data_IF_023386724237
#
_entry.id   IF_023386724237
#
_cell.length_a   1.000
_cell.length_b   1.000
_cell.length_c   1.000
_cell.angle_alpha   90.00
_cell.angle_beta   90.00
_cell.angle_gamma   90.00
#
_symmetry.space_group_name_H-M   'P 1'
#
loop_
_entity.id
_entity.type
_entity.pdbx_description
1 polymer ?
#
# COMPACT_ATOMS: atom_id res chain seq x y z
N UNK A 1 13.04 -16.48 -19.52
CA UNK A 1 12.37 -15.54 -19.68
C UNK A 1 10.86 -15.57 -19.69
N UNK A 2 9.58 -15.82 -18.89
CA UNK A 2 9.08 -15.67 -18.96
C UNK A 2 7.84 -14.87 -19.70
N UNK A 3 7.37 -13.89 -20.43
CA UNK A 3 6.88 -13.24 -20.85
C UNK A 3 5.88 -12.44 -19.46
N UNK A 4 6.29 -10.70 -19.39
CA UNK A 4 5.89 -9.80 -18.53
C UNK A 4 4.93 -9.68 -19.45
N UNK A 5 3.20 -10.51 -18.55
CA UNK A 5 2.54 -10.35 -19.53
C UNK A 5 1.57 -8.91 -18.24
N UNK A 6 1.82 -7.38 -18.84
CA UNK A 6 1.84 -6.57 -18.20
C UNK A 6 0.13 -6.55 -18.08
N UNK A 7 -0.98 -6.56 -16.77
CA UNK A 7 -2.45 -6.77 -17.02
C UNK A 7 -2.76 -5.04 -17.85
N UNK A 8 -3.68 -5.40 -18.89
CA UNK A 8 -4.05 -4.05 -19.82
C UNK A 8 -4.82 -3.38 -18.65
N UNK A 9 -5.65 -3.94 -17.64
CA UNK A 9 -6.53 -2.21 -17.47
C UNK A 9 -5.86 -2.29 -15.34
N UNK A 10 -4.59 -1.48 -15.23
CA UNK A 10 -4.37 -1.65 -13.76
C UNK A 10 -5.01 -0.50 -13.15
N UNK A 11 -5.87 0.88 -13.76
CA UNK A 11 -6.11 2.10 -13.26
C UNK A 11 -7.18 2.08 -13.88
N UNK A 12 -8.30 2.68 -13.23
CA UNK A 12 -9.35 3.20 -14.04
C UNK A 12 -9.94 4.67 -13.07
N UNK A 13 -10.55 6.15 -13.75
CA UNK A 13 -11.04 6.86 -13.21
C UNK A 13 -12.07 7.50 -14.00
N UNK A 14 -13.34 7.69 -12.93
CA UNK A 14 -14.38 8.01 -14.09
C UNK A 14 -15.44 8.26 -12.90
N UNK A 15 -16.43 8.38 -13.40
CA UNK A 15 -17.66 8.90 -12.47
C UNK A 15 -18.69 7.28 -11.89
N UNK A 16 -18.69 7.35 -10.61
CA UNK A 16 -19.04 6.30 -9.93
C UNK A 16 -20.87 6.44 -10.43
N UNK A 17 -20.97 5.21 -10.86
CA UNK A 17 -22.52 5.12 -11.17
C UNK A 17 -23.43 3.77 -10.43
N UNK A 18 -23.95 2.91 -10.38
CA UNK A 18 -25.37 1.88 -10.32
C UNK A 18 -23.97 0.63 -9.67
N UNK A 19 -23.96 1.61 -8.15
CA UNK A 19 -23.73 0.72 -7.13
C UNK A 19 -24.60 -0.15 -6.65
N UNK A 20 -23.96 -1.62 -6.22
CA UNK A 20 -24.92 -3.02 -6.60
C UNK A 20 -24.05 -4.00 -5.50
N UNK A 21 -25.02 -4.46 -4.75
CA UNK A 21 -24.70 -5.58 -3.74
C UNK A 21 -25.59 -6.96 -4.26
N UNK A 22 -24.64 -7.95 -4.18
CA UNK A 22 -25.45 -9.20 -4.37
C UNK A 22 -24.98 -10.29 -3.30
N UNK A 23 -25.72 -10.75 -2.74
CA UNK A 23 -25.34 -11.77 -1.26
C UNK A 23 -24.44 -11.42 -0.74
N UNK A 24 -22.74 -11.74 -0.44
CA UNK A 24 -21.56 -10.99 -0.26
C UNK A 24 -20.59 -10.05 -1.31
N UNK A 25 -21.46 -10.16 -2.21
CA UNK A 25 -20.67 -9.15 -3.20
C UNK A 25 -20.67 -7.92 -3.43
N UNK A 26 -19.88 -6.91 -3.94
CA UNK A 26 -20.41 -5.32 -3.92
C UNK A 26 -19.34 -4.99 -5.02
N UNK A 27 -19.89 -3.93 -5.59
CA UNK A 27 -19.13 -3.82 -6.70
C UNK A 27 -20.12 -2.19 -7.24
N UNK A 28 -19.42 -1.74 -8.17
CA UNK A 28 -20.09 -0.07 -8.75
C UNK A 28 -19.55 -0.35 -10.62
N UNK A 29 -20.23 1.03 -10.63
CA UNK A 29 -19.46 1.06 -12.53
C UNK A 29 -19.05 2.02 -12.20
N UNK A 30 -17.95 2.51 -12.95
CA UNK A 30 -17.41 3.55 -13.09
C UNK A 30 -17.53 3.80 -15.07
N UNK A 31 -18.07 5.00 -14.65
CA UNK A 31 -18.23 5.58 -16.27
C UNK A 31 -16.64 6.66 -16.99
N UNK A 32 -15.87 6.24 -17.51
CA UNK A 32 -14.91 6.81 -17.86
C UNK A 32 -15.10 6.65 -19.32
N UNK A 33 -15.31 8.22 -19.89
CA UNK A 33 -14.97 8.92 -21.18
C UNK A 33 -16.43 7.92 -21.95
N UNK A 34 -17.67 7.17 -21.60
CA UNK A 34 -18.32 7.10 -22.55
C UNK A 34 -18.36 5.59 -22.71
N UNK A 35 -17.31 4.69 -21.77
CA UNK A 35 -17.50 3.05 -21.54
C UNK A 35 -17.98 3.18 -19.96
N UNK A 36 -18.62 1.84 -19.79
CA UNK A 36 -18.77 1.82 -18.28
C UNK A 36 -18.03 0.65 -17.85
N UNK A 37 -17.24 0.44 -16.84
CA UNK A 37 -16.72 -0.39 -16.54
C UNK A 37 -17.15 -1.51 -15.12
N UNK A 38 -16.98 -2.45 -14.94
CA UNK A 38 -18.41 -2.95 -13.64
C UNK A 38 -17.39 -3.42 -13.10
N UNK A 39 -17.01 -3.29 -11.97
CA UNK A 39 -15.63 -3.09 -10.94
C UNK A 39 -16.13 -3.60 -9.61
N UNK A 40 -16.05 -5.02 -9.24
CA UNK A 40 -16.33 -5.49 -7.97
C UNK A 40 -14.99 -5.03 -6.82
N UNK A 41 -15.52 -4.50 -5.72
CA UNK A 41 -14.69 -4.11 -4.62
C UNK A 41 -15.27 -5.11 -2.98
N UNK A 42 -14.19 -4.80 -2.19
CA UNK A 42 -14.49 -5.38 -0.87
C UNK A 42 -15.50 -4.71 0.14
N UNK A 43 -16.34 -4.90 1.13
CA UNK A 43 -17.24 -4.34 2.01
C UNK A 43 -16.63 -2.87 2.44
N UNK A 44 -15.93 -2.88 2.88
CA UNK A 44 -15.02 -1.97 3.52
C UNK A 44 -14.94 -0.73 2.82
N UNK A 45 -14.61 -0.84 1.68
CA UNK A 45 -14.83 0.28 0.37
C UNK A 45 -16.40 0.67 0.14
N UNK A 46 -16.98 -0.79 -0.04
CA UNK A 46 -18.37 -0.36 -0.06
C UNK A 46 -19.00 0.71 1.11
N UNK A 47 -18.87 0.19 2.04
CA UNK A 47 -19.14 1.17 3.05
C UNK A 47 -18.74 2.51 3.29
N UNK A 48 -17.91 2.87 2.71
CA UNK A 48 -16.79 3.83 2.72
C UNK A 48 -17.41 4.39 0.99
N UNK A 49 -17.95 4.49 0.44
CA UNK A 49 -17.95 4.52 -0.93
C UNK A 49 -19.06 6.38 -0.97
N UNK A 50 -18.42 7.23 -1.95
CA UNK A 50 -19.34 8.49 -2.19
C UNK A 50 -20.03 8.81 -2.66
N UNK A 51 -21.12 9.34 -2.56
CA UNK A 51 -22.11 9.71 -3.71
C UNK A 51 -22.02 8.84 -5.20
N UNK A 52 -22.81 8.37 -5.88
CA UNK A 52 -23.17 8.22 -6.61
C UNK A 52 -22.93 9.70 -8.00
N UNK A 53 -22.12 9.44 -8.83
CA UNK A 53 -22.06 10.58 -9.64
C UNK A 53 -20.63 11.48 -9.18
N UNK A 54 -20.20 10.87 -8.26
CA UNK A 54 -18.74 11.15 -7.67
C UNK A 54 -17.57 10.79 -8.72
N UNK A 55 -16.52 11.51 -8.94
CA UNK A 55 -15.22 11.12 -10.04
C UNK A 55 -14.87 10.33 -8.67
N UNK A 56 -14.43 9.12 -9.39
CA UNK A 56 -13.36 8.14 -8.45
C UNK A 56 -12.65 7.43 -9.13
N UNK A 57 -11.17 7.20 -8.55
CA UNK A 57 -10.39 6.52 -8.62
C UNK A 57 -9.35 5.35 -8.56
N UNK A 58 -9.57 4.22 -8.93
CA UNK A 58 -9.25 2.63 -8.42
C UNK A 58 -8.27 2.25 -8.66
N UNK A 59 -7.25 1.77 -8.07
CA UNK A 59 -6.79 0.50 -8.70
C UNK A 59 -7.27 -0.81 -8.93
N UNK A 60 -6.91 -1.17 -10.63
CA UNK A 60 -7.51 -2.15 -11.20
C UNK A 60 -6.55 -3.78 -10.73
N UNK A 61 -7.06 -4.49 -10.88
CA UNK A 61 -6.30 -5.94 -10.84
C UNK A 61 -7.94 -6.59 -12.07
N UNK A 62 -7.18 -7.08 -13.32
CA UNK A 62 -8.21 -7.50 -14.35
C UNK A 62 -8.11 -9.47 -14.05
N UNK A 63 -8.76 -10.16 -13.86
CA UNK A 63 -9.00 -11.59 -13.87
C UNK A 63 -9.38 -11.80 -14.93
N UNK A 64 -8.83 -11.96 -15.99
CA UNK A 64 -8.58 -12.69 -17.59
C UNK A 64 -9.52 -14.23 -17.84
N UNK A 65 -10.21 -14.81 -18.14
CA UNK A 65 -10.56 -16.47 -18.14
C UNK A 65 -11.44 -16.36 -19.16
N UNK A 66 -11.70 -18.10 -19.48
CA UNK A 66 -12.20 -18.39 -20.92
C UNK A 66 -13.49 -17.71 -20.93
N UNK A 67 -14.21 -17.83 -19.83
CA UNK A 67 -15.69 -17.28 -19.23
C UNK A 67 -16.27 -15.75 -19.33
N UNK A 68 -14.63 -14.86 -19.36
CA UNK A 68 -15.16 -13.62 -18.75
C UNK A 68 -13.98 -13.21 -18.07
N UNK A 69 -14.33 -11.78 -18.03
CA UNK A 69 -13.60 -10.71 -17.47
C UNK A 69 -14.24 -9.74 -16.43
N UNK A 70 -13.30 -10.03 -15.11
CA UNK A 70 -13.81 -9.44 -13.76
C UNK A 70 -12.37 -8.46 -13.72
N UNK A 71 -13.22 -7.42 -13.39
CA UNK A 71 -12.46 -5.96 -12.74
C UNK A 71 -12.60 -6.06 -11.04
N UNK A 72 -11.56 -5.83 -10.41
CA UNK A 72 -11.35 -5.95 -8.88
C UNK A 72 -10.94 -4.41 -8.87
N UNK A 73 -11.58 -3.36 -8.16
CA UNK A 73 -11.08 -2.67 -7.70
C UNK A 73 -11.09 -1.82 -6.28
N UNK A 74 -9.72 -1.16 -6.15
CA UNK A 74 -8.80 -0.98 -4.65
C UNK A 74 -8.77 0.84 -4.76
N UNK A 75 -9.20 1.16 -3.74
CA UNK A 75 -8.38 2.88 -3.30
C UNK A 75 -6.78 2.68 -3.16
N UNK A 76 -6.31 2.08 -2.66
CA UNK A 76 -4.85 2.19 -3.09
C UNK A 76 -4.17 1.08 -3.93
N UNK A 77 -2.83 1.40 -4.35
CA UNK A 77 -2.15 0.67 -5.36
C UNK A 77 -1.89 -0.44 -4.11
N UNK A 78 -1.36 -0.54 -3.07
CA UNK A 78 -0.91 -1.04 -2.22
C UNK A 78 -2.35 -2.14 -1.46
N UNK A 79 -3.50 -1.52 -1.30
CA UNK A 79 -4.58 -3.43 -1.39
C UNK A 79 -4.32 -3.92 -2.61
N UNK A 80 -4.58 -3.15 -3.76
CA UNK A 80 -4.02 -4.15 -5.17
C UNK A 80 -3.35 -4.76 -5.09
N UNK A 81 -2.23 -4.79 -4.44
CA UNK A 81 -1.00 -5.56 -4.32
C UNK A 81 -0.86 -6.47 -4.01
N UNK A 82 -1.45 -6.23 -2.41
CA UNK A 82 -1.75 -7.37 -1.14
C UNK A 82 -2.83 -8.39 -1.90
N UNK A 83 -3.86 -7.68 -2.43
CA UNK A 83 -5.24 -8.95 -3.29
C UNK A 83 -4.31 -9.82 -4.26
N UNK A 84 -3.59 -9.31 -4.73
CA UNK A 84 -2.32 -10.13 -5.92
C UNK A 84 -1.55 -11.08 -5.34
N UNK A 85 -1.45 -10.75 -4.05
CA UNK A 85 -0.31 -11.68 -3.08
C UNK A 85 -1.60 -12.69 -2.33
N UNK A 86 -2.37 -12.21 -2.05
CA UNK A 86 -3.46 -13.10 -1.74
C UNK A 86 -3.81 -14.25 -2.94
N UNK A 87 -4.36 -13.61 -3.73
CA UNK A 87 -4.99 -14.85 -5.04
C UNK A 87 -3.84 -15.43 -5.38
N UNK A 88 -2.47 -15.55 -5.04
CA UNK A 88 -1.18 -16.16 -5.53
C UNK A 88 -1.09 -17.48 -4.67
N UNK A 89 -1.78 -17.65 -3.49
CA UNK A 89 -1.81 -18.55 -2.16
C UNK A 89 -2.87 -19.60 -3.03
N UNK A 90 -2.48 -21.01 -2.97
CA UNK A 90 -3.49 -22.08 -3.59
C UNK A 90 -4.64 -22.32 -2.61
N UNK A 91 -5.83 -22.39 -3.23
CA UNK A 91 -7.18 -21.98 -2.33
C UNK A 91 -7.42 -21.07 -1.98
N UNK A 92 -6.82 -19.93 -2.47
CA UNK A 92 -7.51 -18.59 -2.05
C UNK A 92 -7.39 -18.11 -3.00
N UNK A 93 -9.33 -17.84 -3.87
CA UNK A 93 -9.69 -17.25 -4.80
C UNK A 93 -9.68 -15.28 -4.55
N UNK A 94 -10.61 -15.32 -5.46
CA UNK A 94 -10.72 -13.42 -5.26
C UNK A 94 -11.91 -13.25 -4.44
N UNK A 95 -12.87 -13.69 -4.02
CA UNK A 95 -13.68 -13.99 -3.26
C UNK A 95 -13.37 -13.69 -1.72
N UNK A 96 -12.82 -14.93 -1.43
CA UNK A 96 -12.13 -14.94 0.24
C UNK A 96 -11.12 -13.82 0.13
N UNK A 97 -10.02 -13.14 -0.50
CA UNK A 97 -9.46 -12.26 -0.92
C UNK A 97 -9.65 -10.89 -0.89
N UNK A 98 -10.97 -10.81 -1.13
CA UNK A 98 -12.07 -9.52 -0.86
C UNK A 98 -12.36 -9.74 0.22
N UNK A 99 -12.64 -10.96 0.89
CA UNK A 99 -13.41 -10.76 2.40
C UNK A 99 -12.34 -10.92 3.46
N UNK A 100 -11.02 -11.08 2.97
CA UNK A 100 -10.26 -10.90 3.82
C UNK A 100 -9.93 -9.37 4.06
N UNK A 101 -9.77 -8.68 3.14
CA UNK A 101 -9.55 -7.07 2.63
C UNK A 101 -10.57 -6.30 3.24
N UNK A 102 -11.87 -6.98 2.66
CA UNK A 102 -12.85 -6.36 3.98
C UNK A 102 -13.65 -6.73 5.29
N UNK A 103 -12.68 -7.56 6.04
CA UNK A 103 -13.06 -7.39 7.41
C UNK A 103 -11.39 -6.93 8.22
N UNK A 104 -10.49 -6.68 7.38
CA UNK A 104 -9.59 -6.13 7.82
C UNK A 104 -8.71 -5.22 7.10
N UNK A 105 -8.07 -3.87 7.99
CA UNK A 105 -7.35 -3.04 7.33
C UNK A 105 -6.01 -3.54 6.92
N UNK A 106 -5.57 -3.40 5.29
CA UNK A 106 -4.28 -3.94 4.62
C UNK A 106 -3.21 -4.28 5.91
N UNK A 107 -3.06 -2.93 6.51
CA UNK A 107 -1.65 -3.20 7.74
C UNK A 107 -1.89 -4.28 8.78
N UNK A 108 -2.96 -4.70 9.23
CA UNK A 108 -3.62 -5.70 10.09
C UNK A 108 -3.55 -6.50 9.20
N UNK A 109 -3.78 -6.80 8.22
CA UNK A 109 -3.79 -7.90 7.46
C UNK A 109 -2.37 -8.76 7.42
N UNK A 110 -1.41 -7.71 6.97
CA UNK A 110 -0.31 -8.43 6.56
C UNK A 110 0.59 -8.35 8.13
N UNK A 111 0.06 -7.58 9.52
CA UNK A 111 0.74 -8.09 10.11
C UNK A 111 0.05 -9.61 10.66
N UNK A 112 -1.21 -9.63 10.56
CA UNK A 112 -2.16 -10.83 11.10
C UNK A 112 -1.29 -12.19 10.55
N UNK A 113 -0.83 -12.28 9.21
CA UNK A 113 -0.07 -12.99 8.22
C UNK A 113 1.37 -13.38 9.17
N UNK A 114 1.95 -11.98 9.03
CA UNK A 114 3.33 -12.18 9.47
C UNK A 114 3.39 -12.81 10.88
N UNK A 115 2.69 -12.44 11.63
CA UNK A 115 3.09 -13.01 13.18
C UNK A 115 2.01 -14.13 13.47
N UNK A 116 1.40 -14.59 12.04
CA UNK A 116 0.59 -15.99 11.72
C UNK A 116 -0.68 -16.27 13.27
N UNK A 117 -0.74 -14.57 13.35
CA UNK A 117 -2.45 -14.72 14.25
C UNK A 117 -3.79 -15.16 13.30
N UNK A 118 -3.60 -16.79 13.25
CA UNK A 118 -4.70 -17.53 13.05
C UNK A 118 -6.40 -16.92 13.50
N UNK A 119 -6.43 -17.01 14.62
CA UNK A 119 -7.32 -16.50 15.15
C UNK A 119 -8.04 -15.18 14.66
N UNK A 120 -7.36 -13.98 14.55
CA UNK A 120 -7.69 -13.05 13.45
C UNK A 120 -8.07 -13.31 12.21
N UNK A 121 -7.13 -13.94 10.87
CA UNK A 121 -7.57 -14.61 10.14
C UNK A 121 -8.28 -15.25 9.86
N UNK A 122 -9.35 -15.90 10.90
CA UNK A 122 -10.28 -16.90 10.78
C UNK A 122 -11.55 -15.99 11.26
N UNK A 123 -11.45 -14.98 11.80
CA UNK A 123 -12.41 -14.59 11.85
C UNK A 123 -12.87 -13.70 10.08
N UNK A 124 -12.08 -13.68 9.02
CA UNK A 124 -12.88 -13.25 7.67
C UNK A 124 -13.75 -14.19 7.30
N UNK A 125 -15.06 -14.05 6.74
CA UNK A 125 -15.81 -14.65 5.76
C UNK A 125 -14.97 -15.80 4.99
N UNK A 126 -15.25 -17.39 5.42
CA UNK A 126 -14.69 -18.47 4.22
C UNK A 126 -13.42 -18.59 4.75
N UNK A 127 -12.68 -17.56 5.70
CA UNK A 127 -11.46 -18.24 6.13
C UNK A 127 -11.27 -19.38 7.41
N UNK A 128 -10.74 -20.12 7.05
CA UNK A 128 -10.92 -21.82 8.14
C UNK A 128 -9.57 -21.83 8.57
N UNK A 129 -9.37 -22.77 9.18
CA UNK A 129 -7.88 -22.92 9.98
C UNK A 129 -6.87 -23.17 8.93
N UNK A 130 -7.10 -24.31 7.94
CA UNK A 130 -6.19 -24.42 7.28
C UNK A 130 -6.12 -23.38 6.28
N UNK A 131 -6.70 -22.69 5.67
CA UNK A 131 -6.44 -20.96 5.04
C UNK A 131 -5.76 -20.03 5.81
N UNK A 132 -5.93 -20.31 6.57
CA UNK A 132 -5.48 -19.36 7.82
C UNK A 132 -3.66 -19.85 7.94
N UNK A 133 -3.43 -21.17 8.24
CA UNK A 133 -2.28 -21.48 8.61
C UNK A 133 -1.28 -21.22 6.78
N UNK A 134 -2.25 -22.09 5.81
CA UNK A 134 -1.42 -21.49 4.60
C UNK A 134 -1.33 -20.31 3.74
N UNK A 135 -1.71 -19.03 4.13
CA UNK A 135 -1.35 -17.27 4.36
C UNK A 135 -0.08 -17.38 4.88
N UNK A 136 -0.27 -17.84 6.33
CA UNK A 136 1.15 -17.63 7.37
C UNK A 136 2.04 -18.34 6.81
N UNK A 137 1.93 -19.79 6.51
CA UNK A 137 3.34 -19.88 5.97
C UNK A 137 3.87 -19.65 4.00
N UNK A 138 2.67 -19.36 3.73
CA UNK A 138 2.91 -18.89 2.33
C UNK A 138 3.48 -17.56 1.75
N UNK A 139 2.79 -16.70 1.94
CA UNK A 139 2.83 -15.24 2.42
C UNK A 139 3.47 -14.84 3.30
N UNK A 140 4.10 -14.74 4.62
CA UNK A 140 4.70 -14.38 5.47
C UNK A 140 6.30 -13.42 5.16
N UNK A 141 7.05 -14.42 4.90
CA UNK A 141 8.66 -13.94 3.76
C UNK A 141 8.31 -12.82 3.19
N UNK A 142 7.22 -12.81 2.20
CA UNK A 142 7.07 -11.83 0.92
C UNK A 142 6.38 -10.91 1.40
N UNK A 143 5.45 -10.65 2.38
CA UNK A 143 4.76 -9.78 2.83
C UNK A 143 5.44 -8.93 4.18
N UNK A 144 6.45 -10.05 4.34
CA UNK A 144 7.24 -9.07 5.54
C UNK A 144 8.48 -8.04 4.81
N UNK A 145 9.14 -8.50 3.78
CA UNK A 145 9.86 -7.99 2.89
C UNK A 145 9.43 -7.06 1.73
N UNK A 146 8.08 -6.96 1.43
CA UNK A 146 7.16 -5.59 0.49
C UNK A 146 5.83 -4.78 1.58
N UNK A 147 5.79 -5.01 2.53
CA UNK A 147 5.14 -4.58 3.17
C UNK A 147 5.61 -3.81 4.42
N UNK A 148 6.35 -4.54 5.22
CA UNK A 148 6.53 -3.79 6.29
C UNK A 148 8.46 -3.44 6.37
N UNK A 149 9.41 -3.75 5.25
CA UNK A 149 10.21 -2.78 4.83
C UNK A 149 9.63 -1.15 4.50
N UNK A 150 8.52 -1.57 3.87
CA UNK A 150 7.91 -0.20 3.18
C UNK A 150 7.55 0.89 4.23
N UNK A 151 6.65 0.20 5.32
CA UNK A 151 6.19 0.64 6.65
C UNK A 151 7.06 1.20 7.70
N UNK A 152 8.56 0.23 7.90
CA UNK A 152 9.41 1.02 8.31
C UNK A 152 9.87 2.59 7.70
N UNK A 153 9.51 2.04 6.23
CA UNK A 153 10.20 3.64 5.70
C UNK A 153 8.61 4.49 5.89
N UNK A 154 7.27 4.54 5.76
CA UNK A 154 6.47 5.04 5.86
C UNK A 154 5.70 5.53 7.49
N UNK A 155 6.08 4.36 8.31
CA UNK A 155 6.21 4.71 10.13
C UNK A 155 7.36 5.85 10.02
N UNK A 156 8.24 5.79 9.35
CA UNK A 156 9.55 6.95 9.65
C UNK A 156 9.10 8.26 8.95
N UNK A 157 8.45 7.92 7.58
CA UNK A 157 7.66 9.12 7.15
C UNK A 157 6.38 9.82 7.63
N UNK A 158 5.56 9.21 7.82
CA UNK A 158 4.31 9.52 9.09
C UNK A 158 4.33 10.02 10.82
N UNK A 159 5.96 9.75 11.31
CA UNK A 159 6.17 10.22 12.37
C UNK A 159 7.34 11.34 12.19
N UNK A 160 7.55 11.45 10.53
CA UNK A 160 8.11 12.68 10.28
C UNK A 160 6.81 13.92 9.83
N UNK A 161 5.75 13.55 10.67
CA UNK A 161 4.55 15.05 10.59
C UNK A 161 4.83 15.61 11.36
N UNK A 162 5.89 15.46 12.58
CA UNK A 162 5.90 16.26 13.83
C UNK A 162 7.38 16.66 14.54
N UNK A 163 8.42 16.12 13.10
CA UNK A 163 9.86 16.62 12.99
C UNK A 163 9.89 18.16 12.42
N UNK A 164 9.56 19.19 12.82
CA UNK A 164 9.41 20.53 11.90
C UNK A 164 10.60 20.52 10.68
N UNK A 165 9.38 21.35 9.71
CA UNK A 165 9.87 22.21 9.22
C UNK A 165 10.76 21.95 7.83
N UNK A 166 11.25 20.85 6.62
CA UNK A 166 11.96 21.13 6.24
C UNK A 166 10.67 20.72 4.91
N UNK A 167 10.43 22.24 4.34
CA UNK A 167 9.54 21.79 3.33
C UNK A 167 9.72 21.03 2.06
N UNK A 168 8.84 20.55 1.23
CA UNK A 168 9.53 19.33 0.83
C UNK A 168 10.37 19.60 -0.39
N UNK A 169 10.72 21.27 -0.96
CA UNK A 169 11.61 21.71 -1.91
C UNK A 169 13.14 20.95 -1.25
N UNK A 170 13.04 21.76 0.13
CA UNK A 170 14.54 21.66 0.82
C UNK A 170 14.61 20.33 1.03
N UNK A 171 13.72 19.16 1.51
CA UNK A 171 13.88 18.21 2.18
C UNK A 171 15.27 17.49 0.06
N UNK A 172 14.26 17.16 -0.63
CA UNK A 172 14.60 17.09 -2.03
C UNK A 172 16.52 17.61 -2.46
N UNK A 173 16.15 18.97 -1.94
CA UNK A 173 17.98 19.54 -2.40
C UNK A 173 18.91 18.95 -1.18
N UNK A 174 18.64 18.95 0.19
CA UNK A 174 19.13 17.83 1.30
C UNK A 174 19.91 16.46 0.89
N UNK A 175 18.60 15.68 0.46
CA UNK A 175 18.51 14.43 0.28
C UNK A 175 19.55 14.29 -1.21
N UNK A 176 19.61 15.15 -2.32
CA UNK A 176 20.35 15.17 -3.34
C UNK A 176 21.82 15.50 -3.10
N UNK A 177 21.70 16.59 -2.38
CA UNK A 177 23.35 17.23 -2.20
C UNK A 177 24.16 15.74 -0.87
N UNK A 178 23.49 15.28 0.21
CA UNK A 178 24.18 14.30 0.87
C UNK A 178 24.47 13.01 -0.31
N UNK A 179 23.73 12.95 -1.55
CA UNK A 179 23.73 11.54 -2.46
C UNK A 179 24.89 11.77 -2.97
N UNK A 180 25.28 12.72 -3.90
CA UNK A 180 25.99 13.34 -4.56
C UNK A 180 27.46 12.71 -3.79
N UNK A 181 27.10 13.13 -2.64
CA UNK A 181 28.81 12.66 -1.61
C UNK A 181 28.90 11.40 -0.93
N UNK A 182 28.10 10.68 -2.02
CA UNK A 182 28.05 9.10 -1.75
C UNK A 182 27.60 8.44 -0.48
N UNK A 183 26.59 9.37 0.38
CA UNK A 183 25.95 8.42 0.95
C UNK A 183 24.60 7.51 0.70
N UNK A 184 24.53 6.68 1.35
CA UNK A 184 23.21 5.77 0.95
C UNK A 184 21.96 6.63 1.47
N UNK A 185 20.65 6.17 0.51
CA UNK A 185 19.65 6.89 0.83
C UNK A 185 18.89 6.35 2.21
N UNK A 186 19.25 5.51 2.62
CA UNK A 186 19.23 4.52 3.97
C UNK A 186 19.90 5.48 5.12
N UNK A 187 20.80 5.93 4.85
CA UNK A 187 21.90 6.82 6.01
C UNK A 187 21.64 8.23 5.41
N UNK A 188 21.22 8.88 4.56
CA UNK A 188 21.12 10.05 4.21
C UNK A 188 19.33 10.60 5.32
N UNK A 189 18.63 9.27 5.22
CA UNK A 189 17.16 9.15 5.89
C UNK A 189 17.59 9.30 7.72
N UNK A 190 18.29 8.56 8.12
CA UNK A 190 18.87 8.81 9.53
C UNK A 190 19.12 9.60 9.98
N UNK A 191 19.71 10.37 8.98
CA UNK A 191 20.67 11.42 8.82
C UNK A 191 19.53 12.64 9.53
N UNK A 192 18.88 13.21 8.32
CA UNK A 192 17.84 14.02 8.64
C UNK A 192 16.88 13.58 9.67
N UNK A 193 16.56 12.27 10.38
CA UNK A 193 15.78 12.55 11.46
C UNK A 193 16.51 12.56 12.36
N UNK A 194 17.47 12.18 12.72
CA UNK A 194 18.57 12.23 14.31
C UNK A 194 18.51 13.78 14.16
N UNK A 195 19.21 14.83 13.02
CA UNK A 195 19.25 16.42 13.00
C UNK A 195 17.83 16.57 13.49
N UNK A 196 16.31 16.19 12.81
CA UNK A 196 15.17 17.06 12.70
C UNK A 196 14.95 16.78 14.32
N UNK A 197 15.29 15.57 15.38
CA UNK A 197 14.91 15.83 16.53
C UNK A 197 15.52 16.54 17.60
N UNK A 198 16.70 16.87 17.42
CA UNK A 198 17.93 18.11 17.99
C UNK A 198 17.86 19.34 17.74
N UNK A 199 16.30 19.86 17.68
CA UNK A 199 16.40 20.98 17.65
C UNK A 199 16.78 22.12 16.23
N UNK A 200 17.10 21.86 14.94
CA UNK A 200 16.83 22.30 13.94
C UNK A 200 15.60 22.92 14.30
N UNK A 201 15.19 24.00 14.86
CA UNK A 201 13.85 24.58 14.56
C UNK A 201 13.24 24.62 13.48
N UNK A 202 12.08 24.98 13.31
CA UNK A 202 11.18 25.62 12.26
C UNK A 202 11.63 26.26 11.60
N UNK A 203 12.65 26.54 9.95
CA UNK A 203 12.70 27.88 9.27
C UNK A 203 14.71 27.46 9.09
N UNK A 204 15.05 26.51 9.25
CA UNK A 204 16.70 26.05 8.81
C UNK A 204 16.42 25.84 7.73
N UNK A 205 17.79 26.80 6.82
CA UNK A 205 18.16 26.83 5.93
C UNK A 205 18.96 25.37 5.56
N UNK A 206 18.22 24.82 3.95
CA UNK A 206 18.98 23.72 3.25
C UNK A 206 20.73 23.55 3.92
N UNK A 207 21.58 23.85 3.67
CA UNK A 207 23.21 24.65 3.91
C UNK A 207 22.92 23.88 5.78
N UNK A 208 22.17 24.58 6.80
CA UNK A 208 22.53 24.06 8.08
C UNK A 208 21.81 22.29 8.00
N UNK A 209 21.34 22.44 7.29
CA UNK A 209 20.64 20.65 7.26
C UNK A 209 21.32 19.84 6.79
N UNK A 210 22.28 20.11 6.05
CA UNK A 210 23.52 19.62 5.19
C UNK A 210 24.47 19.31 6.36
N UNK A 211 24.74 20.43 6.58
CA UNK A 211 26.00 20.53 8.03
C UNK A 211 25.86 19.60 9.37
N UNK A 212 24.66 19.46 9.94
CA UNK A 212 24.62 19.15 10.47
C UNK A 212 24.08 17.37 10.00
N UNK A 213 23.51 16.45 9.43
CA UNK A 213 23.92 15.75 8.86
C UNK A 213 25.41 15.21 8.57
N UNK A 214 26.13 15.53 8.19
CA UNK A 214 26.84 15.70 7.87
C UNK A 214 28.30 15.54 8.86
N UNK A 215 27.67 15.95 10.01
CA UNK A 215 28.13 15.87 11.30
C UNK A 215 27.89 14.97 12.22
N UNK A 216 26.63 14.22 11.85
CA UNK A 216 25.87 13.18 12.17
C UNK A 216 26.65 11.65 11.89
N UNK A 217 26.30 11.89 10.40
CA UNK A 217 27.15 10.68 9.66
C UNK A 217 28.81 10.36 10.34
N UNK A 218 29.35 11.29 10.41
CA UNK A 218 30.66 11.57 10.70
C UNK A 218 30.57 10.81 11.87
N UNK A 219 29.89 10.58 12.99
CA UNK A 219 30.32 10.29 14.36
C UNK A 219 29.63 8.77 14.27
N UNK A 220 28.80 8.49 13.14
CA UNK A 220 27.89 7.16 13.28
C UNK A 220 28.66 6.44 12.46
N UNK A 221 29.35 6.65 11.42
CA UNK A 221 30.07 6.25 10.69
C UNK A 221 31.96 5.19 11.60
N UNK A 222 32.45 5.56 12.91
CA UNK A 222 33.42 5.05 13.34
C UNK A 222 33.17 4.09 14.48
#
# INVERSE_FOLDING_TARGET
GEPFTAPMIGWLQGELADPWQQDKRYGLQLRCQGVGYDVQIHQRQWQTMPAEGTLLSLHIHAAIREDGWTLYGFSTKQERDLFRELIAVSGVGPQLALGLLGHLEPMALVQAIVHADLRQLSQAPGVGKRTAERLAVELRKRLQQRFLGQLEADEHDATSLDAGALEGGQRDEVQLTLGALGYEALEIQRAIRAVGSQALAAGGDPDDWIRECLRWLSRDGA
#
